data_IF_584311123628
#
_entry.id   IF_584311123628
#
_cell.length_a   1.000
_cell.length_b   1.000
_cell.length_c   1.000
_cell.angle_alpha   90.00
_cell.angle_beta   90.00
_cell.angle_gamma   90.00
#
_symmetry.space_group_name_H-M   'P 1'
#
loop_
_entity.id
_entity.type
_entity.pdbx_description
1 polymer ?
#
# COMPACT_ATOMS: atom_id res chain seq x y z
N UNK A 1 37.19 -31.75 -35.87
CA UNK A 1 38.21 -31.32 -34.75
C UNK A 1 37.49 -30.17 -34.12
N UNK A 2 37.29 -30.48 -32.61
CA UNK A 2 36.07 -29.08 -32.09
C UNK A 2 37.08 -28.22 -31.37
N UNK A 3 37.27 -26.79 -32.18
CA UNK A 3 38.37 -26.27 -31.52
C UNK A 3 37.08 -24.78 -30.79
N UNK A 4 36.44 -25.16 -29.88
CA UNK A 4 35.63 -24.35 -29.46
C UNK A 4 36.17 -24.35 -27.85
N UNK A 5 36.33 -25.93 -27.51
CA UNK A 5 36.29 -26.09 -26.00
C UNK A 5 37.70 -25.58 -25.21
N UNK A 6 38.46 -25.25 -26.10
CA UNK A 6 40.41 -24.68 -25.44
C UNK A 6 39.66 -23.34 -24.82
N UNK A 7 38.95 -22.56 -25.39
CA UNK A 7 38.77 -21.09 -24.93
C UNK A 7 38.04 -20.57 -23.93
N UNK A 8 37.27 -21.55 -23.24
CA UNK A 8 37.06 -21.58 -21.90
C UNK A 8 37.55 -21.78 -20.92
N UNK A 9 38.87 -22.42 -21.26
CA UNK A 9 39.85 -22.74 -19.79
C UNK A 9 41.09 -21.99 -19.52
N UNK A 10 40.86 -20.81 -20.34
CA UNK A 10 41.91 -19.99 -20.17
C UNK A 10 41.99 -18.40 -19.07
N UNK A 11 40.83 -18.57 -18.47
CA UNK A 11 40.40 -17.13 -17.92
C UNK A 11 39.85 -17.41 -16.49
N UNK A 12 40.28 -18.90 -15.58
CA UNK A 12 40.28 -19.19 -14.55
C UNK A 12 41.19 -19.17 -13.55
N UNK A 13 42.90 -18.86 -14.12
CA UNK A 13 43.73 -18.89 -13.75
C UNK A 13 44.24 -17.21 -13.13
N UNK A 14 43.98 -16.44 -13.25
CA UNK A 14 44.93 -15.21 -13.04
C UNK A 14 43.64 -14.29 -11.14
N UNK A 15 43.16 -14.69 -10.25
CA UNK A 15 42.66 -14.29 -9.84
C UNK A 15 42.66 -15.08 -8.40
N UNK A 16 43.70 -14.94 -6.92
CA UNK A 16 43.85 -15.61 -6.48
C UNK A 16 43.39 -16.00 -5.50
N UNK A 17 43.53 -17.48 -4.78
CA UNK A 17 42.89 -18.00 -3.61
C UNK A 17 43.18 -17.01 -2.54
N UNK A 18 42.53 -16.80 -1.33
CA UNK A 18 42.56 -15.94 0.33
C UNK A 18 42.73 -14.42 0.23
N UNK A 19 41.56 -14.71 0.46
CA UNK A 19 40.99 -13.22 0.89
C UNK A 19 39.45 -13.34 1.87
N UNK A 20 39.62 -13.50 2.60
CA UNK A 20 38.98 -13.51 4.17
C UNK A 20 38.39 -12.00 3.99
N UNK A 21 37.35 -11.59 3.32
CA UNK A 21 36.51 -9.74 3.55
C UNK A 21 36.08 -9.79 5.23
N UNK A 22 36.75 -8.91 6.03
CA UNK A 22 36.62 -8.33 7.54
C UNK A 22 35.76 -7.53 7.31
N UNK A 23 35.25 -7.44 9.02
CA UNK A 23 33.70 -7.19 9.28
C UNK A 23 33.28 -5.50 8.94
N UNK A 24 33.63 -4.62 7.82
CA UNK A 24 33.36 -3.31 8.05
C UNK A 24 32.31 -2.76 6.73
N UNK A 25 31.54 -3.17 6.81
CA UNK A 25 30.48 -2.67 5.80
C UNK A 25 30.38 -1.49 6.39
N UNK A 26 31.06 -0.44 5.72
CA UNK A 26 31.31 0.94 6.21
C UNK A 26 31.60 2.08 4.96
N UNK A 27 30.66 2.92 4.61
CA UNK A 27 30.77 3.66 3.41
C UNK A 27 30.74 2.89 1.78
N UNK A 28 29.30 3.70 1.37
CA UNK A 28 28.96 3.83 0.31
C UNK A 28 27.44 4.55 0.12
N UNK A 29 27.09 5.67 -0.43
CA UNK A 29 26.50 6.30 -0.63
C UNK A 29 25.86 5.94 -2.01
N UNK A 30 24.40 5.49 -2.26
CA UNK A 30 23.70 5.57 -3.38
C UNK A 30 24.32 5.56 -4.97
N UNK A 31 25.10 4.46 -5.17
CA UNK A 31 26.40 4.01 -6.15
C UNK A 31 25.50 2.67 -6.73
N UNK A 32 24.72 2.39 -7.65
CA UNK A 32 24.08 1.69 -8.95
C UNK A 32 23.23 0.93 -8.12
N UNK A 33 22.08 0.35 -8.36
CA UNK A 33 21.13 -0.71 -8.48
C UNK A 33 21.73 -1.77 -8.66
N UNK A 34 22.77 -2.13 -9.16
CA UNK A 34 23.02 -3.26 -9.87
C UNK A 34 23.98 -4.21 -8.27
N UNK A 35 24.94 -3.13 -7.79
CA UNK A 35 25.33 -4.18 -6.50
C UNK A 35 24.91 -4.51 -5.26
N UNK A 36 23.03 -3.68 -5.19
CA UNK A 36 22.29 -4.03 -4.39
C UNK A 36 21.83 -5.79 -4.61
N UNK A 37 21.81 -5.62 -6.27
CA UNK A 37 21.05 -7.09 -6.85
C UNK A 37 22.62 -8.58 -6.76
N UNK A 38 23.68 -7.99 -6.38
CA UNK A 38 24.90 -8.94 -6.42
C UNK A 38 25.14 -9.58 -5.02
N UNK A 39 25.30 -8.32 -4.10
CA UNK A 39 24.98 -9.05 -2.70
C UNK A 39 24.47 -9.68 -2.35
N UNK A 40 22.84 -9.37 -2.60
CA UNK A 40 21.68 -10.12 -2.36
C UNK A 40 22.23 -11.64 -2.62
N UNK A 41 22.38 -11.85 -4.20
CA UNK A 41 22.64 -13.79 -4.88
C UNK A 41 23.57 -14.54 -3.93
N UNK A 42 24.33 -14.21 -3.38
CA UNK A 42 25.23 -15.11 -1.87
C UNK A 42 23.77 -15.41 -1.20
N UNK A 43 23.31 -14.99 -0.50
CA UNK A 43 22.74 -15.23 0.49
C UNK A 43 21.32 -15.68 -0.03
N UNK A 44 21.11 -15.97 -1.03
CA UNK A 44 19.70 -16.80 -1.75
C UNK A 44 19.74 -18.51 -1.46
N UNK A 45 20.40 -19.06 -1.30
CA UNK A 45 20.87 -20.39 -1.46
C UNK A 45 20.16 -21.65 -0.60
N UNK A 46 18.52 -21.48 -0.59
CA UNK A 46 17.95 -22.86 -0.07
C UNK A 46 16.35 -22.18 -0.20
N UNK A 47 16.33 -21.14 0.84
CA UNK A 47 14.79 -20.92 1.21
C UNK A 47 14.11 -20.21 0.49
N UNK A 48 14.41 -19.44 -0.50
CA UNK A 48 14.01 -18.72 -1.60
C UNK A 48 13.59 -19.79 -2.53
N UNK A 49 14.30 -20.58 -2.82
CA UNK A 49 13.89 -22.08 -3.88
C UNK A 49 12.94 -22.38 -3.48
N UNK A 50 12.62 -22.66 -2.42
CA UNK A 50 11.27 -23.86 -2.48
C UNK A 50 10.29 -22.65 -2.40
N UNK A 51 10.05 -21.48 -2.14
CA UNK A 51 8.85 -20.06 -2.39
C UNK A 51 9.49 -20.57 -4.02
N UNK A 52 10.42 -20.28 -4.70
CA UNK A 52 10.35 -19.76 -6.29
C UNK A 52 10.08 -21.45 -6.74
N UNK A 53 10.56 -22.16 -6.46
CA UNK A 53 9.62 -23.62 -7.15
C UNK A 53 8.37 -23.44 -6.65
N UNK A 54 7.28 -23.20 -5.58
CA UNK A 54 6.17 -23.54 -5.16
C UNK A 54 5.34 -21.94 -6.57
N UNK A 55 5.84 -21.23 -6.22
CA UNK A 55 5.82 -19.90 -7.34
C UNK A 55 5.72 -20.62 -8.87
N UNK A 56 6.76 -21.22 -9.25
CA UNK A 56 6.87 -21.29 -10.27
C UNK A 56 6.21 -23.61 -10.93
N UNK A 57 5.65 -23.85 -9.90
CA UNK A 57 4.51 -24.73 -9.51
C UNK A 57 3.35 -24.64 -9.62
N UNK A 58 2.96 -23.45 -8.98
CA UNK A 58 1.65 -23.25 -8.87
C UNK A 58 1.05 -22.38 -10.18
N UNK A 59 1.77 -22.08 -10.58
CA UNK A 59 1.63 -21.48 -12.21
C UNK A 59 1.14 -22.67 -13.20
N UNK A 60 -0.04 -22.15 -13.19
CA UNK A 60 -0.47 -22.78 -14.87
C UNK A 60 0.81 -22.15 -15.69
N UNK A 61 0.92 -23.45 -17.04
CA UNK A 61 2.39 -23.01 -17.81
C UNK A 61 2.61 -21.69 -18.18
N UNK A 62 1.48 -20.86 -18.19
CA UNK A 62 2.31 -19.55 -18.25
C UNK A 62 2.60 -18.61 -16.99
N UNK A 63 3.11 -19.47 -16.01
CA UNK A 63 4.03 -18.94 -14.58
C UNK A 63 5.31 -19.18 -15.47
N UNK A 64 6.12 -20.20 -15.65
CA UNK A 64 7.28 -20.68 -15.50
C UNK A 64 7.84 -19.58 -16.88
N UNK A 65 7.19 -18.73 -17.34
CA UNK A 65 8.11 -18.08 -18.57
C UNK A 65 7.27 -16.39 -18.40
N UNK A 66 6.98 -16.10 -17.20
CA UNK A 66 6.65 -14.81 -16.79
C UNK A 66 7.79 -13.97 -15.71
N UNK A 67 8.25 -14.68 -14.71
CA UNK A 67 9.06 -14.23 -13.85
C UNK A 67 10.57 -14.68 -14.06
N UNK A 68 11.55 -13.64 -14.19
CA UNK A 68 12.78 -14.43 -13.94
C UNK A 68 13.11 -14.53 -12.84
N UNK A 69 14.22 -15.85 -12.76
CA UNK A 69 14.61 -16.23 -11.28
C UNK A 69 15.03 -15.33 -10.51
N UNK A 70 15.18 -14.21 -10.57
CA UNK A 70 15.86 -13.03 -9.79
C UNK A 70 14.63 -11.99 -9.20
N UNK A 71 13.64 -12.52 -10.16
CA UNK A 71 12.67 -11.29 -9.59
C UNK A 71 11.16 -12.69 -8.54
N UNK A 72 11.42 -13.49 -9.01
CA UNK A 72 10.74 -14.63 -8.19
C UNK A 72 11.38 -14.67 -7.04
N UNK A 73 12.90 -14.31 -6.81
CA UNK A 73 13.94 -14.73 -5.54
C UNK A 73 13.19 -13.58 -4.79
N UNK A 74 13.43 -12.09 -5.09
CA UNK A 74 13.15 -10.81 -4.70
C UNK A 74 11.79 -10.85 -4.17
N UNK A 75 10.78 -11.43 -4.55
CA UNK A 75 9.43 -11.56 -4.39
C UNK A 75 9.43 -12.74 -3.30
N UNK A 76 10.09 -13.61 -3.21
CA UNK A 76 10.07 -14.51 -2.02
C UNK A 76 10.94 -14.41 -0.89
N UNK A 77 11.73 -13.39 -0.94
CA UNK A 77 12.72 -13.14 -0.09
C UNK A 77 11.91 -11.55 0.91
N UNK A 78 11.82 -10.89 0.27
CA UNK A 78 10.64 -9.91 0.87
C UNK A 78 9.26 -10.12 1.25
N UNK A 79 8.80 -11.54 0.74
CA UNK A 79 7.39 -11.76 1.50
C UNK A 79 7.91 -13.18 2.27
N UNK A 80 9.33 -14.04 2.41
CA UNK A 80 9.13 -14.79 3.28
C UNK A 80 8.74 -15.41 4.77
N UNK A 81 9.04 -14.41 5.47
CA UNK A 81 8.80 -14.07 7.01
C UNK A 81 6.99 -14.20 7.48
N UNK A 82 6.40 -13.58 6.12
CA UNK A 82 5.10 -13.50 6.17
C UNK A 82 4.34 -14.95 5.71
N UNK A 83 5.30 -15.61 4.51
CA UNK A 83 4.64 -16.88 4.17
C UNK A 83 5.01 -17.87 5.18
N UNK A 84 5.86 -18.17 6.26
CA UNK A 84 6.39 -19.01 6.81
C UNK A 84 5.53 -18.62 8.09
N UNK A 85 5.08 -19.56 9.03
CA UNK A 85 4.50 -19.29 9.79
C UNK A 85 4.95 -19.14 11.14
N UNK A 86 5.02 -17.50 11.82
CA UNK A 86 5.69 -17.18 13.36
C UNK A 86 5.25 -17.62 14.25
N UNK A 87 5.88 -19.09 14.92
CA UNK A 87 5.37 -19.53 15.72
C UNK A 87 5.52 -18.90 16.93
N UNK A 88 5.78 -18.08 17.22
CA UNK A 88 5.76 -16.77 18.68
C UNK A 88 6.27 -15.29 18.21
N UNK A 89 4.44 -15.37 17.83
CA UNK A 89 4.49 -13.79 17.34
C UNK A 89 4.87 -12.90 18.65
N UNK A 90 5.96 -11.68 18.32
CA UNK A 90 6.12 -10.54 19.19
C UNK A 90 4.70 -10.06 20.20
N UNK A 91 5.03 -10.13 21.08
CA UNK A 91 3.95 -8.87 22.14
C UNK A 91 3.96 -7.52 21.86
N UNK A 92 3.19 -7.03 22.37
CA UNK A 92 2.71 -5.45 21.88
C UNK A 92 3.64 -4.48 22.68
N UNK A 93 3.60 -5.61 24.32
CA UNK A 93 4.69 -4.61 25.54
C UNK A 93 6.42 -4.63 25.35
N UNK A 94 6.82 -5.27 24.16
CA UNK A 94 8.11 -5.42 23.35
C UNK A 94 8.39 -4.35 22.42
N UNK A 95 7.29 -3.86 22.06
CA UNK A 95 7.83 -2.35 20.89
C UNK A 95 6.96 -1.20 21.18
N UNK A 96 6.10 -1.24 21.93
CA UNK A 96 4.81 -0.34 22.39
C UNK A 96 5.17 0.07 24.03
N UNK A 97 5.70 1.48 24.02
CA UNK A 97 5.78 1.86 25.32
C UNK A 97 4.89 1.68 26.44
N UNK A 98 4.47 2.01 27.43
CA UNK A 98 3.59 1.72 28.37
C UNK A 98 2.32 2.56 28.08
N UNK A 99 2.57 3.25 28.00
CA UNK A 99 1.12 4.58 27.44
C UNK A 99 0.92 4.64 26.40
N UNK A 100 1.39 3.83 25.37
CA UNK A 100 1.16 3.41 23.71
C UNK A 100 0.13 2.25 23.98
N UNK A 101 0.76 1.38 24.40
CA UNK A 101 0.41 -0.13 24.86
C UNK A 101 -0.51 0.11 25.47
N UNK A 102 -0.97 0.83 26.54
CA UNK A 102 -2.36 1.51 27.17
C UNK A 102 -3.46 2.12 26.15
N UNK A 103 -3.21 2.93 25.32
CA UNK A 103 -3.58 3.76 24.55
C UNK A 103 -4.51 2.84 23.30
N UNK A 104 -3.49 1.62 23.14
CA UNK A 104 -3.58 0.77 21.75
C UNK A 104 -4.56 0.13 22.09
N UNK A 105 -4.79 -0.78 23.72
CA UNK A 105 -5.99 -1.60 24.07
C UNK A 105 -7.13 -0.79 24.38
N UNK A 106 -7.48 0.26 24.55
CA UNK A 106 -8.22 1.61 24.73
C UNK A 106 -8.87 1.22 23.27
N UNK A 107 -7.84 1.87 22.35
CA UNK A 107 -8.78 2.11 20.85
C UNK A 107 -9.06 0.96 20.20
N UNK A 108 -8.18 -0.42 20.71
CA UNK A 108 -8.82 -1.78 19.88
C UNK A 108 -9.80 -2.39 20.60
N UNK A 109 -10.25 -1.54 21.97
CA UNK A 109 -11.58 -2.03 22.29
C UNK A 109 -12.72 -1.45 22.04
N UNK A 110 -12.30 -0.08 21.80
CA UNK A 110 -13.49 0.70 21.17
C UNK A 110 -14.64 0.56 19.89
N UNK A 111 -15.75 0.13 19.91
CA UNK A 111 -16.60 0.21 19.48
C UNK A 111 -17.51 1.27 18.88
N UNK A 112 -17.22 2.15 19.26
CA UNK A 112 -18.08 3.51 19.00
C UNK A 112 -17.68 4.49 18.97
N UNK A 113 -17.82 5.55 17.82
CA UNK A 113 -16.80 6.82 17.65
C UNK A 113 -16.68 7.72 18.72
N UNK A 114 -17.73 7.66 19.87
CA UNK A 114 -17.88 8.13 20.54
C UNK A 114 -16.70 8.30 21.91
N UNK A 115 -16.63 7.12 22.36
CA UNK A 115 -16.25 6.73 23.61
C UNK A 115 -14.70 6.05 22.74
N UNK A 116 -14.25 6.38 21.09
CA UNK A 116 -13.08 6.25 20.63
C UNK A 116 -12.29 7.29 20.66
N UNK A 117 -12.78 8.35 20.45
CA UNK A 117 -12.43 9.50 20.81
C UNK A 117 -12.89 10.35 22.08
N UNK A 118 -12.15 10.30 22.93
CA UNK A 118 -12.27 10.98 24.08
C UNK A 118 -11.88 12.72 23.83
N UNK A 119 -12.45 13.50 23.88
CA UNK A 119 -12.68 15.34 23.68
C UNK A 119 -13.02 15.60 25.05
N UNK A 120 -11.65 15.28 26.41
CA UNK A 120 -12.15 15.83 27.56
C UNK A 120 -11.90 17.48 27.51
N UNK A 121 -11.54 17.61 26.64
CA UNK A 121 -11.22 19.43 26.71
C UNK A 121 -12.18 20.27 26.89
N UNK A 122 -12.45 20.87 27.67
CA UNK A 122 -13.59 21.93 27.62
C UNK A 122 -13.68 22.92 26.47
N UNK A 123 -12.82 23.14 26.15
CA UNK A 123 -12.36 24.18 24.89
C UNK A 123 -12.43 23.48 23.75
N UNK A 124 -13.14 22.30 23.24
CA UNK A 124 -13.47 21.40 21.61
C UNK A 124 -14.71 22.14 21.13
N UNK A 125 -14.68 23.11 20.16
CA UNK A 125 -15.56 23.24 19.69
C UNK A 125 -16.99 22.48 19.55
N UNK A 126 -18.58 22.68 19.79
CA UNK A 126 -19.38 21.73 19.23
C UNK A 126 -19.48 21.29 17.87
N UNK A 127 -18.94 22.07 17.28
CA UNK A 127 -18.51 21.83 15.70
C UNK A 127 -17.73 20.66 15.49
N UNK A 128 -16.66 20.37 16.52
CA UNK A 128 -15.59 19.22 16.24
C UNK A 128 -15.90 18.24 17.21
N UNK A 129 -16.93 18.53 18.42
CA UNK A 129 -17.85 17.13 18.65
C UNK A 129 -19.13 16.27 18.04
N UNK A 130 -19.62 17.48 16.89
CA UNK A 130 -20.66 16.73 16.27
C UNK A 130 -19.71 16.06 15.37
N UNK A 131 -18.95 16.29 14.73
CA UNK A 131 -17.81 15.49 13.69
C UNK A 131 -17.24 14.14 14.33
N UNK A 132 -17.17 14.65 15.76
CA UNK A 132 -16.46 13.44 16.06
C UNK A 132 -16.97 12.01 16.19
N UNK A 133 -18.89 11.92 16.15
CA UNK A 133 -19.67 11.39 16.46
C UNK A 133 -20.28 10.55 15.34
N UNK A 134 -19.70 11.29 13.97
CA UNK A 134 -20.03 11.15 12.50
C UNK A 134 -19.07 9.95 11.85
N UNK A 135 -19.78 9.29 10.98
CA UNK A 135 -18.86 8.58 10.16
C UNK A 135 -17.82 9.55 9.34
N UNK A 136 -16.57 8.81 9.50
CA UNK A 136 -15.56 9.61 8.64
C UNK A 136 -15.85 9.42 7.14
N UNK A 137 -15.98 10.56 6.51
CA UNK A 137 -15.97 10.37 4.83
C UNK A 137 -14.66 10.58 4.11
N UNK A 138 -14.43 8.97 3.56
CA UNK A 138 -13.42 8.93 3.18
C UNK A 138 -13.52 9.19 1.35
N UNK A 139 -12.80 9.85 0.93
CA UNK A 139 -12.96 10.62 -0.84
C UNK A 139 -11.47 10.07 -1.26
N UNK A 140 -11.32 10.20 -2.88
CA UNK A 140 -10.41 10.22 -3.57
C UNK A 140 -9.49 11.67 -3.39
N UNK A 141 -8.19 11.65 -2.87
CA UNK A 141 -7.41 12.06 -2.62
C UNK A 141 -7.54 13.62 -3.38
N UNK A 142 -7.57 13.91 -4.69
CA UNK A 142 -7.46 14.65 -5.35
C UNK A 142 -8.48 15.35 -5.65
N UNK A 143 -9.66 14.71 -4.82
CA UNK A 143 -11.12 15.75 -4.38
C UNK A 143 -11.06 16.45 -3.11
N UNK A 144 -10.02 16.00 -2.51
CA UNK A 144 -10.36 17.18 -1.29
C UNK A 144 -9.80 18.66 -1.80
N UNK A 145 -10.35 19.61 -0.78
CA UNK A 145 -10.29 20.40 -0.78
C UNK A 145 -8.83 20.83 -0.29
N UNK A 146 -8.47 22.18 -0.75
CA UNK A 146 -7.32 22.41 -0.03
C UNK A 146 -6.72 22.63 1.58
N UNK A 147 -8.29 22.90 1.85
CA UNK A 147 -7.73 23.30 3.53
C UNK A 147 -8.18 21.92 3.99
N UNK A 148 -9.02 21.19 3.58
CA UNK A 148 -9.22 18.94 4.16
C UNK A 148 -8.04 19.03 4.08
N UNK A 149 -6.90 18.71 2.67
CA UNK A 149 -5.82 18.34 2.67
C UNK A 149 -4.57 18.68 2.99
N UNK A 150 -5.02 20.04 3.53
CA UNK A 150 -3.86 20.63 4.53
C UNK A 150 -3.59 19.81 6.12
N UNK A 151 -5.19 19.94 6.32
CA UNK A 151 -5.64 19.56 7.48
C UNK A 151 -4.91 17.96 8.00
N UNK A 152 -5.25 17.57 6.66
CA UNK A 152 -4.64 16.08 6.52
C UNK A 152 -3.54 15.79 6.74
N UNK A 153 -2.40 16.57 6.15
CA UNK A 153 -1.34 16.68 5.80
C UNK A 153 -0.75 17.30 7.55
N UNK A 154 -1.59 18.33 8.13
CA UNK A 154 -0.55 18.86 9.24
C UNK A 154 -0.96 17.60 10.47
N UNK A 155 -2.36 16.61 10.71
CA UNK A 155 -2.37 15.68 11.80
C UNK A 155 -1.46 14.43 10.94
N UNK A 156 -1.36 14.59 10.07
CA UNK A 156 -0.17 12.88 9.65
C UNK A 156 0.90 13.39 10.51
N UNK A 157 1.96 14.66 9.68
CA UNK A 157 2.98 15.31 10.68
C UNK A 157 2.65 15.03 11.89
N UNK A 158 1.80 15.60 12.95
CA UNK A 158 1.69 15.42 14.15
C UNK A 158 1.80 14.34 14.87
N UNK A 159 1.33 13.05 13.97
CA UNK A 159 1.43 12.17 14.52
C UNK A 159 2.40 11.19 13.94
N UNK A 160 3.38 11.43 13.34
CA UNK A 160 5.09 11.75 12.66
C UNK A 160 5.82 12.05 14.03
N UNK A 161 5.57 13.33 14.17
CA UNK A 161 6.49 13.50 15.17
C UNK A 161 6.28 13.33 16.70
N UNK A 162 5.42 12.46 16.85
CA UNK A 162 5.07 11.87 18.12
C UNK A 162 4.29 12.44 18.76
N UNK A 163 4.77 13.87 19.35
CA UNK A 163 4.40 14.53 20.01
C UNK A 163 2.82 14.43 20.54
N UNK A 164 2.46 14.30 22.25
CA UNK A 164 1.17 14.23 22.71
C UNK A 164 0.07 13.39 21.87
N UNK A 165 0.56 12.47 21.21
CA UNK A 165 0.17 11.54 20.43
C UNK A 165 -0.27 9.88 21.27
N UNK A 166 -1.15 9.86 21.72
CA UNK A 166 -1.44 8.36 22.08
C UNK A 166 -0.75 7.15 21.87
N UNK A 167 -0.46 7.46 20.29
CA UNK A 167 0.08 6.15 19.55
C UNK A 167 0.65 7.11 18.21
N UNK A 168 2.27 7.08 18.18
CA UNK A 168 2.90 7.84 17.13
C UNK A 168 2.48 7.47 16.09
N UNK A 169 2.97 7.77 14.84
CA UNK A 169 3.04 7.15 13.78
C UNK A 169 4.02 5.89 13.32
N UNK A 170 5.24 5.31 14.02
CA UNK A 170 6.22 4.95 13.94
C UNK A 170 5.91 3.69 14.68
N UNK A 171 5.33 3.87 16.22
CA UNK A 171 4.35 2.49 15.88
C UNK A 171 3.20 1.78 15.20
N UNK A 172 2.59 2.36 14.15
CA UNK A 172 2.16 1.82 13.35
C UNK A 172 3.05 1.08 12.28
N UNK A 173 3.81 1.89 11.94
CA UNK A 173 4.69 1.27 10.85
C UNK A 173 5.36 -0.44 11.83
N UNK A 174 6.05 -0.20 13.22
CA UNK A 174 6.46 -1.21 13.82
C UNK A 174 4.80 -2.19 13.90
N UNK A 175 4.08 -1.97 13.93
CA UNK A 175 2.58 -3.10 14.00
C UNK A 175 2.96 -3.55 12.95
N UNK A 176 3.26 -3.58 11.73
CA UNK A 176 2.95 -4.01 10.18
C UNK A 176 4.21 -5.02 10.16
N UNK A 177 5.49 -5.29 11.45
CA UNK A 177 6.03 -6.63 10.99
C UNK A 177 5.14 -7.69 11.02
N UNK A 178 5.97 -8.97 10.11
CA UNK A 178 5.42 -10.21 10.39
C UNK A 178 5.57 -10.67 11.66
N UNK A 179 6.24 -11.17 12.50
CA UNK A 179 6.25 -11.44 13.78
C UNK A 179 5.31 -10.55 14.82
N UNK A 180 5.10 -9.58 14.83
CA UNK A 180 4.00 -8.92 15.34
C UNK A 180 2.48 -9.04 14.89
N UNK A 181 2.27 -8.91 13.36
CA UNK A 181 1.03 -9.44 12.85
C UNK A 181 0.74 -10.14 11.72
N UNK A 182 1.01 -11.68 11.75
CA UNK A 182 1.13 -12.96 11.13
C UNK A 182 0.00 -13.14 10.25
N UNK A 183 -1.46 -12.14 10.66
CA UNK A 183 -2.17 -12.61 9.66
C UNK A 183 -2.65 -11.74 8.22
N UNK A 184 -1.46 -10.37 8.73
CA UNK A 184 -1.61 -9.24 8.10
C UNK A 184 -1.54 -9.59 6.08
N UNK A 185 -0.64 -10.34 6.12
CA UNK A 185 -0.41 -10.48 4.91
C UNK A 185 -0.01 -12.30 3.90
N UNK A 186 -0.68 -12.28 3.15
CA UNK A 186 -0.33 -13.78 2.38
C UNK A 186 -1.90 -14.96 2.92
N UNK A 187 -2.79 -14.06 3.13
CA UNK A 187 -3.87 -15.24 3.26
C UNK A 187 -4.79 -14.39 3.71
N UNK A 188 -6.41 -14.77 4.18
CA UNK A 188 -8.14 -14.48 4.75
C UNK A 188 -7.97 -13.29 5.55
N UNK A 189 -7.30 -13.25 5.85
CA UNK A 189 -7.32 -12.01 7.07
C UNK A 189 -6.70 -10.97 6.52
N UNK A 190 -6.19 -10.80 5.42
CA UNK A 190 -5.51 -9.80 5.04
C UNK A 190 -6.25 -8.15 4.96
N UNK A 191 -7.33 -8.62 4.15
CA UNK A 191 -8.52 -7.62 4.12
C UNK A 191 -9.36 -7.08 5.58
N UNK A 192 -9.63 -7.91 6.32
CA UNK A 192 -10.51 -7.65 7.64
C UNK A 192 -9.03 -6.77 8.67
N UNK A 193 -7.57 -7.50 8.17
CA UNK A 193 -6.51 -6.96 9.08
C UNK A 193 -6.43 -5.07 8.78
N UNK A 194 -5.94 -5.22 7.49
CA UNK A 194 -6.06 -3.65 7.01
C UNK A 194 -7.03 -3.32 7.22
N UNK A 195 -8.28 -3.33 7.37
CA UNK A 195 -9.45 -2.69 7.58
C UNK A 195 -9.67 -2.31 8.94
N UNK A 196 -9.06 -3.28 10.52
CA UNK A 196 -9.26 -2.57 11.42
C UNK A 196 -7.39 -1.90 12.09
N UNK A 197 -6.71 -2.29 11.04
CA UNK A 197 -5.43 -1.48 10.93
C UNK A 197 -6.32 0.59 10.77
N UNK A 198 -6.91 0.39 9.44
CA UNK A 198 -7.14 1.86 8.91
C UNK A 198 -7.74 2.32 10.09
N UNK A 199 -8.58 1.65 10.33
CA UNK A 199 -9.81 2.35 11.09
C UNK A 199 -8.95 2.31 12.41
N UNK A 200 -8.09 1.67 13.02
CA UNK A 200 -6.91 2.78 14.37
C UNK A 200 -6.35 3.77 13.52
N UNK A 201 -5.79 4.29 12.72
CA UNK A 201 -5.05 4.66 12.15
C UNK A 201 -5.87 5.90 11.86
N UNK A 202 -7.04 6.00 11.48
CA UNK A 202 -7.75 6.72 11.31
C UNK A 202 -8.63 7.81 12.37
N UNK A 203 -8.70 6.73 13.67
CA UNK A 203 -9.02 7.33 14.89
C UNK A 203 -7.76 8.33 15.70
N UNK A 204 -6.86 7.69 15.70
CA UNK A 204 -5.63 8.22 15.84
C UNK A 204 -5.53 9.63 15.34
N UNK A 205 -5.53 9.89 13.73
CA UNK A 205 -5.77 10.85 12.89
C UNK A 205 -6.93 12.16 13.49
N UNK A 206 -7.77 11.30 13.60
CA UNK A 206 -9.19 12.26 14.34
C UNK A 206 -9.24 12.49 15.91
N UNK A 207 -8.28 12.00 16.68
CA UNK A 207 -7.71 12.62 17.46
C UNK A 207 -7.40 13.77 17.46
N UNK A 208 -6.58 13.88 16.54
CA UNK A 208 -5.87 15.22 16.00
C UNK A 208 -7.01 16.43 15.61
N UNK A 209 -7.69 15.49 14.67
CA UNK A 209 -9.11 16.45 13.75
C UNK A 209 -9.83 15.86 13.41
N UNK A 210 -11.19 15.92 14.15
CA UNK A 210 -12.24 14.74 14.25
C UNK A 210 -12.73 15.28 13.19
N UNK A 211 -12.67 16.02 11.78
CA UNK A 211 -12.83 15.96 10.91
C UNK A 211 -12.17 15.42 9.67
N UNK A 212 -11.53 14.67 9.94
CA UNK A 212 -10.38 14.19 9.23
C UNK A 212 -11.30 12.45 8.58
N UNK A 213 -11.33 12.06 7.20
CA UNK A 213 -11.64 10.82 7.01
C UNK A 213 -10.23 10.26 5.69
N UNK A 214 -9.76 9.55 6.03
CA UNK A 214 -8.68 8.95 5.32
C UNK A 214 -9.00 9.28 3.73
N UNK A 215 -8.44 9.71 3.22
CA UNK A 215 -8.71 10.00 1.37
C UNK A 215 -8.06 8.23 0.81
N UNK A 216 -8.36 8.09 0.00
CA UNK A 216 -7.99 7.01 -0.99
C UNK A 216 -7.79 7.16 -2.46
N UNK A 217 -6.09 6.98 -2.64
CA UNK A 217 -5.76 6.71 -3.97
C UNK A 217 -5.98 6.36 -4.95
N UNK A 218 -6.81 6.62 -6.28
CA UNK A 218 -7.21 5.41 -7.00
C UNK A 218 -6.65 5.96 -7.89
N UNK A 219 -5.78 4.71 -7.91
CA UNK A 219 -4.42 4.75 -9.28
C UNK A 219 -5.16 4.81 -10.92
N UNK A 220 -6.99 3.61 -11.08
CA UNK A 220 -7.39 3.42 -12.11
C UNK A 220 -7.58 5.15 -12.76
N UNK A 221 -7.24 5.91 -11.76
CA UNK A 221 -6.94 7.70 -12.48
C UNK A 221 -5.86 7.35 -13.61
N UNK A 222 -4.85 7.02 -12.98
CA UNK A 222 -3.47 7.60 -13.36
C UNK A 222 -2.70 6.64 -14.14
N UNK A 223 -3.85 5.38 -14.29
CA UNK A 223 -3.50 4.38 -15.56
C UNK A 223 -3.43 5.01 -16.97
N UNK A 224 -4.59 5.83 -17.51
CA UNK A 224 -4.81 6.71 -18.29
C UNK A 224 -3.47 7.24 -19.09
N UNK A 225 -2.91 7.89 -18.55
CA UNK A 225 -1.72 8.86 -18.17
C UNK A 225 -0.84 8.45 -19.42
N UNK A 226 -0.28 8.99 -20.44
CA UNK A 226 0.86 8.68 -21.19
C UNK A 226 1.76 8.37 -20.20
N UNK A 227 2.03 9.11 -19.34
CA UNK A 227 3.41 8.44 -18.32
C UNK A 227 2.86 8.64 -16.86
N UNK A 228 2.41 7.74 -16.47
CA UNK A 228 1.37 7.97 -15.12
C UNK A 228 2.32 8.46 -13.86
N UNK A 229 3.86 8.27 -13.60
CA UNK A 229 4.65 8.69 -12.86
C UNK A 229 4.57 10.63 -12.91
N UNK A 230 4.11 11.02 -13.91
CA UNK A 230 4.17 12.60 -14.11
C UNK A 230 2.53 13.10 -13.62
N UNK A 231 2.34 12.14 -13.01
CA UNK A 231 0.39 12.73 -12.48
C UNK A 231 0.68 13.45 -11.34
N UNK A 232 -0.09 14.67 -11.00
CA UNK A 232 -0.25 15.18 -10.05
C UNK A 232 0.23 14.98 -8.47
N UNK A 233 -0.28 13.61 -8.23
CA UNK A 233 -0.01 12.95 -7.12
C UNK A 233 1.43 13.10 -6.32
N UNK A 234 2.30 13.36 -7.27
CA UNK A 234 4.00 13.43 -7.14
C UNK A 234 4.50 14.75 -7.05
N UNK A 235 3.55 15.66 -6.87
CA UNK A 235 3.82 17.20 -6.99
C UNK A 235 3.60 17.48 -5.15
N UNK A 236 4.32 18.78 -5.18
CA UNK A 236 4.38 19.43 -3.89
C UNK A 236 3.42 19.88 -2.88
N UNK A 237 2.06 19.57 -3.61
CA UNK A 237 0.59 19.75 -2.68
C UNK A 237 0.14 18.78 -2.61
N UNK A 238 0.52 17.42 -3.38
CA UNK A 238 0.52 15.96 -2.63
C UNK A 238 1.26 14.84 -1.90
N UNK A 239 2.33 14.36 -2.78
CA UNK A 239 2.77 13.45 -2.25
C UNK A 239 3.97 13.99 -2.27
N UNK A 240 4.94 14.88 -2.61
CA UNK A 240 6.22 15.24 -3.10
C UNK A 240 6.59 14.68 -4.39
N UNK A 241 7.93 14.97 -4.33
CA UNK A 241 8.87 14.08 -5.74
C UNK A 241 8.57 12.58 -5.38
N UNK A 242 8.33 12.09 -6.81
CA UNK A 242 8.30 10.38 -6.78
C UNK A 242 9.60 9.81 -7.19
N UNK A 243 10.66 10.74 -7.42
CA UNK A 243 11.87 10.01 -6.94
C UNK A 243 12.95 10.34 -6.06
N UNK A 244 13.59 9.41 -5.83
CA UNK A 244 14.90 9.45 -5.00
C UNK A 244 14.27 10.06 -3.62
N UNK A 245 15.34 10.45 -2.67
CA UNK A 245 14.81 10.62 -1.38
C UNK A 245 13.41 12.24 -1.19
N UNK A 246 12.71 11.69 -0.78
CA UNK A 246 11.21 12.79 -0.69
C UNK A 246 11.50 14.16 0.31
N UNK A 247 12.33 14.83 -0.97
CA UNK A 247 12.73 16.63 -0.39
C UNK A 247 11.86 17.46 -0.04
N UNK A 248 10.60 17.43 -1.11
CA UNK A 248 9.40 18.18 -1.58
C UNK A 248 8.02 17.54 -1.34
N UNK A 249 6.98 18.42 -0.93
CA UNK A 249 5.73 18.40 -0.42
C UNK A 249 5.41 18.09 1.10
N UNK A 250 4.49 17.80 1.71
CA UNK A 250 3.88 17.58 3.24
C UNK A 250 5.06 16.65 3.67
N UNK A 251 5.38 15.60 2.64
CA UNK A 251 6.31 14.70 3.66
C UNK A 251 7.97 14.83 3.44
N UNK A 252 8.49 15.75 3.31
CA UNK A 252 10.01 16.33 3.05
C UNK A 252 10.38 16.12 4.11
N UNK A 253 11.80 15.53 3.96
CA UNK A 253 12.41 14.89 4.38
C UNK A 253 12.06 14.31 5.90
N UNK A 254 11.51 13.45 5.85
CA UNK A 254 10.90 12.22 6.89
C UNK A 254 11.80 11.08 6.90
N UNK A 255 12.21 10.80 8.26
CA UNK A 255 13.14 9.53 8.15
C UNK A 255 12.07 8.51 8.44
N UNK A 256 12.13 7.25 7.62
CA UNK A 256 11.74 5.79 8.05
C UNK A 256 12.22 4.87 8.98
N UNK A 257 10.98 3.97 9.83
CA UNK A 257 12.11 3.30 10.38
C UNK A 257 13.16 2.63 10.30
N UNK A 258 13.47 2.28 9.14
CA UNK A 258 14.92 1.61 9.11
C UNK A 258 15.83 2.38 8.49
N UNK A 259 16.18 3.63 9.37
CA UNK A 259 16.97 4.98 9.60
C UNK A 259 17.67 5.50 7.91
N UNK A 260 16.63 5.28 7.42
CA UNK A 260 17.28 6.01 5.99
C UNK A 260 15.80 6.93 5.59
N UNK A 261 16.05 8.05 4.68
CA UNK A 261 14.84 9.22 4.46
C UNK A 261 14.05 8.27 3.43
N UNK A 262 12.44 8.72 3.69
CA UNK A 262 11.65 8.24 3.14
C UNK A 262 12.25 8.38 1.25
N UNK A 263 11.87 7.37 0.42
CA UNK A 263 12.69 7.41 -1.17
C UNK A 263 11.69 6.58 -1.86
N UNK A 264 11.44 7.31 -2.91
CA UNK A 264 10.32 6.22 -4.09
C UNK A 264 11.39 6.60 -5.22
N UNK A 265 10.69 5.54 -6.19
CA UNK A 265 10.92 5.31 -7.25
C UNK A 265 9.42 5.02 -8.37
N UNK A 266 8.97 5.81 -8.17
CA UNK A 266 7.67 5.59 -9.28
C UNK A 266 7.88 5.96 -10.25
N UNK A 267 7.17 5.06 -10.98
CA UNK A 267 7.11 3.56 -11.88
C UNK A 267 8.57 4.29 -12.68
N UNK A 268 9.25 3.64 -12.55
CA UNK A 268 11.02 3.31 -12.52
C UNK A 268 11.68 2.36 -12.60
N UNK A 269 11.30 1.74 -11.36
CA UNK A 269 11.59 0.11 -11.39
C UNK A 269 11.28 -0.58 -12.55
N UNK A 270 10.87 -0.64 -13.46
CA UNK A 270 10.09 -1.18 -14.52
C UNK A 270 9.26 -2.58 -13.86
N UNK A 271 9.04 -2.42 -12.53
CA UNK A 271 7.90 -3.37 -12.10
C UNK A 271 6.90 -2.53 -11.12
N UNK A 272 6.04 -3.35 -11.20
CA UNK A 272 4.50 -2.78 -10.84
C UNK A 272 3.88 -2.10 -12.16
N UNK A 273 2.18 -2.13 -11.75
CA UNK A 273 1.45 -1.16 -12.32
C UNK A 273 0.45 -0.73 -11.42
N UNK A 274 -0.02 0.25 -12.03
CA UNK A 274 -1.28 0.73 -11.45
C UNK A 274 -2.57 -0.10 -11.51
N UNK A 275 -3.85 0.26 -10.76
CA UNK A 275 -4.45 -0.58 -11.24
C UNK A 275 -5.73 -0.09 -12.47
N UNK A 276 -6.07 -1.24 -13.29
CA UNK A 276 -6.93 -1.07 -14.11
C UNK A 276 -8.52 -0.92 -13.62
N UNK A 277 -9.18 0.00 -14.58
CA UNK A 277 -10.62 -0.49 -14.54
C UNK A 277 -11.30 -1.93 -14.84
N UNK A 278 -10.41 -2.69 -15.82
CA UNK A 278 -10.52 -4.15 -15.73
C UNK A 278 -10.17 -4.97 -14.33
N UNK A 279 -9.01 -4.34 -13.87
CA UNK A 279 -8.66 -4.95 -12.65
C UNK A 279 -9.67 -5.03 -11.60
N UNK A 280 -10.55 -3.72 -11.40
CA UNK A 280 -11.60 -3.65 -10.49
C UNK A 280 -12.74 -4.15 -10.85
N UNK A 281 -12.92 -4.83 -12.51
CA UNK A 281 -14.15 -5.55 -12.56
C UNK A 281 -13.79 -6.80 -12.37
N UNK A 282 -12.98 -7.45 -12.55
CA UNK A 282 -12.38 -8.66 -12.19
C UNK A 282 -12.11 -8.94 -11.01
N UNK A 283 -12.14 -8.06 -9.60
CA UNK A 283 -12.15 -7.96 -8.20
C UNK A 283 -13.88 -7.94 -8.14
N UNK A 284 -14.59 -7.33 -8.38
CA UNK A 284 -16.45 -7.40 -8.45
C UNK A 284 -16.43 -8.66 -8.64
N UNK A 285 -16.08 -9.15 -9.60
CA UNK A 285 -16.62 -10.46 -10.11
C UNK A 285 -16.59 -11.79 -9.36
N UNK A 286 -15.11 -11.52 -8.43
CA UNK A 286 -15.41 -13.15 -7.71
C UNK A 286 -16.73 -13.49 -6.88
N UNK A 287 -16.73 -14.45 -7.09
CA UNK A 287 -17.90 -15.51 -6.59
C UNK A 287 -17.88 -15.37 -4.99
N UNK A 288 -16.94 -15.29 -4.27
CA UNK A 288 -16.97 -15.66 -3.02
C UNK A 288 -15.74 -14.55 -2.21
N UNK A 289 -15.44 -14.49 -1.10
CA UNK A 289 -14.53 -14.13 -0.31
C UNK A 289 -13.41 -14.39 -0.54
N UNK A 290 -13.55 -15.67 -0.15
CA UNK A 290 -12.28 -16.59 -0.55
C UNK A 290 -11.43 -16.59 -2.07
N UNK A 291 -12.07 -16.58 -2.63
CA UNK A 291 -11.04 -16.02 -4.48
C UNK A 291 -10.87 -14.60 -4.05
N UNK A 292 -10.87 -13.69 -3.34
CA UNK A 292 -10.43 -12.88 -3.12
C UNK A 292 -8.72 -12.57 -2.39
N UNK A 293 -8.88 -13.95 -1.30
CA UNK A 293 -7.72 -14.38 -1.16
C UNK A 293 -6.15 -15.03 -1.40
N UNK A 294 -5.54 -14.42 -1.32
CA UNK A 294 -4.29 -15.73 -1.62
C UNK A 294 -4.59 -17.12 -1.75
N UNK A 295 -4.85 -17.55 -0.70
CA UNK A 295 -4.60 -19.20 -0.41
C UNK A 295 -5.90 -19.46 -1.41
N UNK A 296 -6.49 -19.45 -2.01
CA UNK A 296 -7.74 -19.96 -3.17
C UNK A 296 -7.26 -18.98 -4.44
N UNK A 297 -6.66 -17.31 -4.45
CA UNK A 297 -6.90 -16.83 -5.91
C UNK A 297 -5.63 -15.86 -5.47
N UNK A 298 -4.75 -16.35 -5.80
CA UNK A 298 -3.14 -15.26 -5.60
C UNK A 298 -3.17 -13.77 -6.23
N UNK A 299 -4.57 -13.74 -7.02
CA UNK A 299 -4.69 -12.08 -7.67
C UNK A 299 -5.02 -11.40 -7.05
N UNK A 300 -5.56 -11.31 -5.74
CA UNK A 300 -5.38 -9.97 -5.02
C UNK A 300 -5.02 -9.60 -4.00
N UNK A 301 -3.81 -10.51 -3.75
CA UNK A 301 -2.88 -10.00 -2.36
C UNK A 301 -1.31 -10.06 -2.37
N UNK A 302 -0.70 -10.33 -3.42
CA UNK A 302 0.26 -10.49 -3.61
C UNK A 302 1.19 -9.22 -4.47
N UNK A 303 2.53 -9.11 -4.71
CA UNK A 303 3.00 -8.46 -5.81
C UNK A 303 2.90 -8.67 -6.95
N UNK A 304 3.17 -7.94 -8.20
CA UNK A 304 3.23 -8.63 -9.98
C UNK A 304 4.41 -7.74 -9.99
N UNK A 305 5.32 -8.63 -10.31
CA UNK A 305 6.73 -8.19 -10.99
C UNK A 305 6.99 -8.69 -12.28
N UNK A 306 5.72 -8.60 -13.30
CA UNK A 306 5.55 -8.52 -14.69
C UNK A 306 3.98 -8.61 -15.07
N UNK A 307 3.64 -7.72 -16.44
CA UNK A 307 2.58 -7.29 -16.87
C UNK A 307 1.74 -8.09 -17.11
N UNK A 308 1.81 -9.85 -16.80
CA UNK A 308 0.37 -10.51 -17.39
C UNK A 308 0.15 -11.55 -16.16
N UNK A 309 1.03 -11.69 -15.08
CA UNK A 309 0.61 -12.21 -14.17
C UNK A 309 0.21 -11.56 -13.26
N UNK A 310 -0.53 -10.90 -12.78
CA UNK A 310 -1.39 -9.59 -12.35
C UNK A 310 -1.51 -10.05 -11.10
N UNK A 311 -1.23 -9.20 -10.02
CA UNK A 311 -1.82 -9.47 -8.54
C UNK A 311 -1.74 -7.31 -8.10
N UNK A 312 -2.98 -7.06 -8.31
CA UNK A 312 -3.71 -6.27 -8.11
C UNK A 312 -2.77 -4.96 -6.88
N UNK A 313 -3.15 -5.30 -6.07
CA UNK A 313 -2.37 -4.27 -4.71
C UNK A 313 -0.96 -4.38 -4.86
N UNK A 314 -0.29 -5.08 -4.68
CA UNK A 314 1.02 -4.94 -4.76
C UNK A 314 1.59 -4.97 -5.70
N UNK A 315 1.50 -4.63 -7.04
CA UNK A 315 1.41 -4.05 -8.45
C UNK A 315 1.69 -2.72 -7.76
N UNK A 316 1.34 -2.10 -7.10
CA UNK A 316 0.98 -0.57 -6.59
C UNK A 316 2.36 -0.26 -6.00
N UNK A 317 2.33 -0.62 -5.00
CA UNK A 317 3.36 -0.71 -3.85
C UNK A 317 4.84 -1.11 -4.73
N UNK A 318 4.88 -2.00 -5.45
CA UNK A 318 6.52 -2.31 -6.37
C UNK A 318 6.39 -1.18 -7.50
N UNK A 319 4.78 -0.21 -8.15
CA UNK A 319 5.41 0.24 -9.14
C UNK A 319 5.81 1.74 -8.12
N UNK A 320 5.52 2.45 -7.32
CA UNK A 320 5.70 3.03 -6.57
C UNK A 320 7.38 3.20 -6.05
N UNK A 321 7.73 1.92 -5.79
CA UNK A 321 9.11 1.85 -5.31
C UNK A 321 9.86 2.14 -3.80
N UNK A 322 10.79 2.47 -3.49
CA UNK A 322 11.31 2.67 -2.30
C UNK A 322 10.66 1.76 -0.81
N UNK A 323 10.29 2.55 0.04
CA UNK A 323 9.90 1.60 1.21
C UNK A 323 8.82 1.07 0.74
N UNK A 324 7.89 1.68 0.16
CA UNK A 324 6.25 0.62 -0.39
C UNK A 324 6.40 -0.32 -1.39
N UNK A 325 7.58 -0.69 -1.76
CA UNK A 325 8.36 -1.99 -2.42
C UNK A 325 9.07 -3.01 -1.19
N UNK A 326 8.48 -2.80 -0.29
CA UNK A 326 9.14 -3.54 1.09
C UNK A 326 8.06 -3.31 2.19
N UNK A 327 7.39 -4.89 2.24
CA UNK A 327 6.40 -4.78 3.13
C UNK A 327 6.57 -4.55 4.55
N UNK A 328 8.00 -4.94 5.17
CA UNK A 328 7.46 -4.35 6.63
C UNK A 328 7.93 -2.85 6.69
N UNK A 329 8.16 -2.10 5.57
CA UNK A 329 8.71 -0.53 5.84
C UNK A 329 7.51 -0.07 4.98
N UNK A 330 6.36 -0.45 4.07
CA UNK A 330 6.05 0.26 3.32
C UNK A 330 5.00 1.21 4.15
N UNK A 331 4.12 0.93 5.86
CA UNK A 331 3.58 1.95 6.13
C UNK A 331 4.43 3.53 6.13
N UNK A 332 5.61 3.04 6.12
CA UNK A 332 6.68 4.49 6.24
C UNK A 332 6.29 5.59 5.29
N UNK A 333 5.77 5.37 4.18
CA UNK A 333 5.68 6.51 3.14
C UNK A 333 3.95 6.40 3.01
N UNK A 334 3.69 7.24 3.60
CA UNK A 334 2.18 7.91 3.81
C UNK A 334 0.94 7.90 2.46
N UNK A 335 1.34 7.05 1.13
CA UNK A 335 0.97 6.62 0.26
C UNK A 335 0.12 5.28 0.78
N UNK A 336 1.09 4.27 1.59
CA UNK A 336 0.84 3.25 2.09
C UNK A 336 -1.01 3.19 2.80
N UNK A 337 -1.43 4.22 3.42
CA UNK A 337 -2.59 4.50 3.73
C UNK A 337 -3.55 4.55 2.98
N UNK A 338 -3.11 5.64 1.61
CA UNK A 338 -4.00 6.17 0.92
C UNK A 338 -4.62 4.48 -0.07
N UNK A 339 -3.14 4.16 -0.49
CA UNK A 339 -3.37 2.59 -1.00
C UNK A 339 -4.50 1.72 -0.79
N UNK A 340 -4.13 1.51 0.53
CA UNK A 340 -4.59 0.41 1.73
C UNK A 340 -6.37 0.90 1.82
N UNK A 341 -6.45 2.19 1.82
CA UNK A 341 -7.84 2.62 1.76
C UNK A 341 -8.32 2.40 0.67
N UNK A 342 -7.87 2.54 -0.81
CA UNK A 342 -8.78 2.37 -1.59
C UNK A 342 -8.64 0.93 -2.08
N UNK A 343 -8.27 0.07 -1.79
CA UNK A 343 -8.23 -1.59 -1.35
C UNK A 343 -9.49 -2.18 -0.42
N UNK A 344 -9.30 -1.37 0.69
CA UNK A 344 -10.78 -1.16 1.24
C UNK A 344 -12.06 -1.18 0.63
N UNK A 345 -12.29 0.19 -0.08
CA UNK A 345 -13.26 0.72 -0.73
C UNK A 345 -13.41 -0.24 -2.06
N UNK A 346 -13.00 -0.71 -2.75
CA UNK A 346 -12.85 -1.86 -3.81
C UNK A 346 -13.49 -3.03 -2.85
N UNK A 347 -12.83 -3.47 -1.80
CA UNK A 347 -13.57 -4.33 -1.22
C UNK A 347 -14.84 -4.57 -0.55
N UNK A 348 -15.22 -3.16 0.12
CA UNK A 348 -16.77 -2.98 0.10
C UNK A 348 -17.56 -2.39 -0.65
N UNK A 349 -17.47 -2.01 -2.02
CA UNK A 349 -17.68 -2.60 -2.99
C UNK A 349 -18.39 -3.52 -3.69
N UNK A 350 -17.30 -4.90 -3.63
CA UNK A 350 -17.27 -6.05 -3.51
C UNK A 350 -18.58 -6.62 -2.65
N UNK A 351 -18.49 -6.46 -1.49
CA UNK A 351 -19.39 -6.56 -0.14
C UNK A 351 -21.13 -6.38 -0.69
N UNK A 352 -20.42 -4.86 -1.16
CA UNK A 352 -22.04 -4.03 -1.29
C UNK A 352 -22.81 -4.94 -2.84
N UNK A 353 -22.01 -5.42 -3.59
CA UNK A 353 -22.46 -5.91 -4.90
C UNK A 353 -23.19 -7.26 -4.85
N UNK A 354 -22.25 -8.14 -3.88
CA UNK A 354 -22.39 -9.38 -4.25
C UNK A 354 -22.60 -10.61 -3.02
N UNK A 355 -23.00 -9.74 -1.73
CA UNK A 355 -22.70 -10.19 -0.41
C UNK A 355 -24.48 -9.69 0.21
N UNK A 356 -24.96 -10.54 0.98
CA UNK A 356 -26.18 -10.12 1.80
C UNK A 356 -25.68 -9.83 2.92
N UNK A 357 -26.21 -8.48 3.63
CA UNK A 357 -26.12 -7.84 5.15
C UNK A 357 -25.46 -9.24 5.85
N UNK A 358 -26.34 -10.52 5.81
CA UNK A 358 -25.34 -11.46 6.54
C UNK A 358 -24.02 -12.31 6.08
N UNK A 359 -24.45 -12.56 4.91
CA UNK A 359 -22.87 -13.11 4.31
C UNK A 359 -21.61 -12.34 4.62
N UNK A 360 -21.78 -10.43 4.33
CA UNK A 360 -21.05 -9.61 4.71
C UNK A 360 -20.36 -10.16 5.96
N UNK A 361 -21.13 -10.21 6.84
CA UNK A 361 -20.54 -10.58 8.58
C UNK A 361 -19.61 -12.11 8.62
N UNK A 362 -20.45 -13.04 7.93
CA UNK A 362 -19.75 -14.57 7.44
C UNK A 362 -18.94 -15.22 6.89
N UNK A 363 -19.16 -14.68 5.79
CA UNK A 363 -18.58 -15.41 4.43
C UNK A 363 -17.15 -15.13 4.54
N UNK A 364 -16.13 -16.02 5.30
CA UNK A 364 -14.81 -16.14 5.75
C UNK A 364 -14.42 -17.39 5.42
N UNK A 365 -13.02 -18.00 4.63
CA UNK A 365 -12.55 -19.00 4.33
C UNK A 365 -12.71 -20.36 5.30
N UNK A 366 -12.86 -21.48 5.47
CA UNK A 366 -12.58 -22.55 6.39
C UNK A 366 -11.49 -23.29 6.05
N UNK A 367 -10.78 -24.28 7.22
CA UNK A 367 -9.65 -25.62 6.65
C UNK A 367 -8.72 -24.67 6.01
N UNK A 368 -8.33 -25.73 4.75
CA UNK A 368 -7.10 -25.25 4.61
C UNK A 368 -6.85 -23.86 3.72
N UNK A 369 -8.37 -23.73 3.05
CA UNK A 369 -8.08 -22.09 2.23
C UNK A 369 -8.43 -20.65 3.17
N UNK A 370 -7.72 -21.04 4.64
CA UNK A 370 -7.21 -19.67 5.11
C UNK A 370 -5.51 -20.12 5.08
N UNK A 371 -4.82 -20.65 4.50
CA UNK A 371 -3.43 -20.86 4.36
C UNK A 371 -2.81 -21.16 5.95
N UNK A 372 -2.63 -19.99 7.03
CA UNK A 372 -2.10 -20.43 8.15
C UNK A 372 -2.63 -20.84 8.97
N UNK A 373 -2.44 -20.86 10.11
CA UNK A 373 -3.54 -20.62 11.64
C UNK A 373 -3.82 -19.20 12.06
N UNK A 374 -2.36 -18.35 11.49
CA UNK A 374 -2.55 -17.19 12.36
C UNK A 374 -3.91 -16.18 11.23
N UNK A 375 -4.89 -17.00 10.00
CA UNK A 375 -5.87 -16.10 8.97
C UNK A 375 -7.00 -17.35 9.17
N UNK A 376 -6.88 -18.52 10.30
CA UNK A 376 -8.30 -18.71 10.03
C UNK A 376 -9.77 -17.67 11.16
N UNK A 377 -10.75 -17.61 10.85
CA UNK A 377 -11.55 -16.90 11.04
C UNK A 377 -11.42 -16.77 12.69
N UNK A 378 -11.02 -17.74 13.76
CA UNK A 378 -11.59 -17.74 14.76
C UNK A 378 -9.79 -17.55 15.58
N UNK A 379 -9.02 -17.51 14.66
CA UNK A 379 -7.61 -16.71 15.27
C UNK A 379 -7.64 -15.49 16.02
N UNK A 380 -6.82 -15.28 16.72
CA UNK A 380 -6.77 -13.61 17.42
C UNK A 380 -6.12 -12.66 15.91
N UNK A 381 -6.46 -11.81 15.93
CA UNK A 381 -5.93 -10.82 14.93
C UNK A 381 -4.70 -9.98 15.26
N UNK A 382 -3.72 -10.48 15.40
CA UNK A 382 -2.41 -9.93 16.46
C UNK A 382 -1.99 -8.66 15.66
N UNK A 383 -1.83 -7.67 16.04
CA UNK A 383 -1.72 -7.40 17.69
C UNK A 383 -3.01 -7.26 18.34
N UNK A 384 -3.84 -6.73 17.51
CA UNK A 384 -5.69 -6.38 17.94
C UNK A 384 -5.98 -7.72 18.99
N UNK A 385 -7.07 -7.42 19.91
CA UNK A 385 -7.75 -7.82 20.58
C UNK A 385 -8.80 -8.94 20.24
N UNK A 386 -8.96 -8.75 19.11
CA UNK A 386 -10.13 -9.26 18.60
C UNK A 386 -10.07 -10.42 17.42
N UNK A 387 -11.03 -11.19 16.89
CA UNK A 387 -10.67 -12.20 16.22
C UNK A 387 -10.55 -12.12 14.51
N UNK A 388 -10.06 -12.51 13.56
CA UNK A 388 -10.14 -11.94 12.30
C UNK A 388 -11.56 -12.19 11.78
N UNK A 389 -12.30 -12.31 11.78
CA UNK A 389 -13.75 -12.94 11.53
C UNK A 389 -14.32 -11.74 12.02
N UNK A 390 -14.05 -11.16 13.27
CA UNK A 390 -14.96 -9.58 13.55
C UNK A 390 -14.62 -8.31 12.89
N UNK A 391 -13.22 -8.67 11.86
CA UNK A 391 -12.86 -7.61 10.67
C UNK A 391 -13.79 -7.62 9.49
N UNK A 392 -14.59 -8.49 9.89
CA UNK A 392 -15.60 -8.70 8.77
C UNK A 392 -16.86 -7.87 8.80
N UNK A 393 -16.93 -7.08 10.36
CA UNK A 393 -17.88 -6.30 10.76
C UNK A 393 -18.80 -5.49 9.60
N UNK A 394 -19.76 -5.21 9.46
CA UNK A 394 -20.92 -3.65 8.34
C UNK A 394 -20.53 -2.66 9.65
N UNK A 395 -20.31 -3.06 11.13
CA UNK A 395 -19.93 -1.74 11.09
C UNK A 395 -18.91 -0.99 11.84
N UNK A 396 -17.75 -1.38 10.74
CA UNK A 396 -16.78 -0.39 10.07
C UNK A 396 -17.20 0.63 9.34
N UNK A 397 -18.05 0.09 8.17
CA UNK A 397 -18.83 1.28 7.21
C UNK A 397 -20.21 1.53 7.64
N UNK A 398 -20.39 1.29 8.67
CA UNK A 398 -22.31 1.96 9.45
C UNK A 398 -21.18 2.94 10.32
N UNK A 399 -20.42 2.53 11.37
CA UNK A 399 -20.16 3.35 12.58
C UNK A 399 -18.81 4.30 12.30
N UNK A 400 -18.19 3.92 12.01
CA UNK A 400 -16.45 4.35 11.49
C UNK A 400 -16.21 5.21 10.58
N UNK A 401 -16.57 5.07 9.43
CA UNK A 401 -16.65 5.37 7.82
C UNK A 401 -17.27 5.19 7.00
N UNK A 402 -17.80 6.11 5.94
CA UNK A 402 -18.10 5.87 4.63
C UNK A 402 -17.46 6.03 3.61
N UNK A 403 -17.28 5.92 2.34
CA UNK A 403 -17.00 6.18 0.83
C UNK A 403 -17.53 6.79 -0.20
N UNK A 404 -16.97 7.87 -0.39
CA UNK A 404 -17.50 8.67 -1.73
C UNK A 404 -17.11 7.84 -2.98
N UNK A 405 -17.91 7.80 -3.80
CA UNK A 405 -17.29 7.42 -5.10
C UNK A 405 -16.38 8.03 -5.55
N UNK A 406 -15.43 7.11 -6.61
CA UNK A 406 -14.61 7.79 -7.40
C UNK A 406 -15.18 9.22 -8.13
N UNK A 407 -14.52 9.97 -8.32
CA UNK A 407 -14.94 11.05 -9.44
C UNK A 407 -15.86 10.55 -10.55
N UNK A 408 -16.64 10.97 -11.49
CA UNK A 408 -17.21 11.30 -12.58
C UNK A 408 -17.49 11.89 -13.21
N UNK A 409 -17.42 12.10 -14.55
CA UNK A 409 -17.71 13.05 -15.36
C UNK A 409 -18.55 12.97 -16.31
N UNK A 410 -19.39 14.27 -17.14
CA UNK A 410 -19.95 13.81 -18.10
C UNK A 410 -20.37 15.32 -19.11
N UNK A 411 -21.01 14.90 -19.87
CA UNK A 411 -21.47 16.45 -20.54
C UNK A 411 -21.46 17.34 -20.79
N UNK A 412 -22.82 17.15 -19.04
CA UNK A 412 -23.32 18.16 -18.26
C UNK A 412 -22.41 18.24 -17.47
N UNK A 413 -21.33 17.86 -16.47
CA UNK A 413 -20.48 18.21 -15.81
C UNK A 413 -19.08 17.89 -16.15
N UNK A 414 -18.39 18.32 -16.81
CA UNK A 414 -16.72 17.94 -17.64
C UNK A 414 -15.87 17.99 -16.52
N UNK A 415 -15.94 18.41 -14.94
CA UNK A 415 -14.68 19.15 -14.58
C UNK A 415 -14.62 17.93 -13.35
N UNK A 416 -14.72 16.38 -13.19
CA UNK A 416 -14.57 15.68 -12.13
C UNK A 416 -14.51 15.58 -10.77
N UNK A 417 -14.95 17.04 -10.45
CA UNK A 417 -15.31 17.71 -9.48
C UNK A 417 -13.93 18.05 -7.94
N UNK A 418 -12.84 18.56 -9.03
CA UNK A 418 -11.84 18.57 -9.00
C UNK A 418 -10.85 19.25 -9.60
N UNK A 419 -10.26 20.27 -9.62
CA UNK A 419 -8.97 20.97 -10.16
C UNK A 419 -7.98 19.89 -10.55
N UNK A 420 -7.59 18.97 -10.03
CA UNK A 420 -6.55 18.15 -10.02
C UNK A 420 -6.46 16.58 -10.71
N UNK A 421 -7.85 17.14 -11.28
CA UNK A 421 -8.15 15.78 -12.36
C UNK A 421 -9.05 16.41 -13.29
N UNK A 422 -8.98 15.77 -14.62
CA UNK A 422 -9.70 16.30 -15.97
C UNK A 422 -10.52 15.33 -16.46
N UNK A 423 -11.86 15.55 -16.98
CA UNK A 423 -12.46 15.22 -18.03
C UNK A 423 -12.11 14.70 -19.14
N UNK A 424 -11.55 13.42 -19.36
CA UNK A 424 -12.02 12.91 -20.53
C UNK A 424 -12.47 13.04 -21.45
N UNK A 425 -13.22 13.81 -22.55
CA UNK A 425 -14.24 13.82 -23.24
C UNK A 425 -14.53 13.07 -24.36
N UNK A 426 -13.65 12.58 -24.61
CA UNK A 426 -13.80 11.30 -25.16
C UNK A 426 -14.20 10.10 -24.98
N UNK A 427 -14.37 9.54 -23.93
CA UNK A 427 -15.00 8.42 -22.69
C UNK A 427 -15.59 8.49 -22.02
N UNK A 428 -15.73 10.13 -21.81
CA UNK A 428 -16.45 10.87 -20.15
C UNK A 428 -16.12 10.48 -19.05
N UNK A 429 -14.65 10.02 -19.13
CA UNK A 429 -13.81 9.49 -17.48
C UNK A 429 -13.03 10.81 -17.04
N UNK A 430 -13.13 10.49 -15.45
CA UNK A 430 -12.03 11.11 -14.94
C UNK A 430 -10.49 10.70 -15.10
N UNK A 431 -9.44 11.73 -15.20
CA UNK A 431 -8.32 11.05 -15.23
C UNK A 431 -7.45 12.44 -14.60
N UNK A 432 -6.04 11.73 -13.63
CA UNK A 432 -5.62 12.76 -13.19
C UNK A 432 -4.39 14.08 -14.17
N UNK A 433 -4.72 14.97 -13.59
CA UNK A 433 -4.11 15.91 -14.41
C UNK A 433 -2.49 15.66 -14.24
N UNK A 434 -1.65 16.43 -14.82
CA UNK A 434 -0.27 16.25 -15.27
C UNK A 434 0.81 17.32 -14.88
N UNK A 435 1.59 17.22 -13.99
CA UNK A 435 2.44 18.09 -13.69
C UNK A 435 3.02 18.70 -14.57
N UNK A 436 3.88 20.14 -14.62
CA UNK A 436 3.90 20.94 -15.30
C UNK A 436 5.62 19.96 -15.72
N UNK A 437 5.95 19.69 -17.02
CA UNK A 437 6.75 19.54 -17.48
C UNK A 437 6.78 17.79 -17.99
N UNK A 438 5.57 17.79 -17.48
CA UNK A 438 5.32 16.04 -17.85
C UNK A 438 4.80 15.79 -19.07
N UNK A 439 4.36 14.63 -19.68
CA UNK A 439 4.02 14.30 -20.95
C UNK A 439 2.73 14.07 -21.10
N UNK A 440 2.13 14.70 -22.50
CA UNK A 440 0.40 15.14 -22.23
C UNK A 440 0.30 14.59 -23.87
N UNK A 441 0.85 13.75 -24.29
CA UNK A 441 0.97 13.09 -25.50
C UNK A 441 -0.23 12.75 -26.00
N UNK A 442 -1.32 12.65 -27.16
CA UNK A 442 -2.28 11.80 -27.17
C UNK A 442 -3.89 12.61 -26.49
N UNK A 443 -3.19 13.85 -25.62
CA UNK A 443 -4.10 13.94 -24.69
C UNK A 443 -4.59 15.61 -25.57
N UNK A 444 -3.87 15.96 -26.21
CA UNK A 444 -3.75 17.41 -27.23
C UNK A 444 -5.47 18.23 -27.34
N UNK A 445 -5.47 19.36 -26.99
CA UNK A 445 -7.03 20.11 -26.83
C UNK A 445 -7.19 19.91 -25.18
N UNK A 446 -7.26 18.81 -24.84
CA UNK A 446 -8.04 18.44 -23.26
C UNK A 446 -7.48 19.17 -22.03
N UNK A 447 -7.79 19.44 -21.13
CA UNK A 447 -7.42 20.04 -19.61
C UNK A 447 -6.11 19.23 -18.64
N UNK A 448 -5.69 18.08 -19.75
CA UNK A 448 -4.52 17.35 -19.09
C UNK A 448 -3.30 17.94 -18.22
N UNK A 449 -3.17 19.52 -17.97
CA UNK A 449 -1.98 19.82 -17.37
C UNK A 449 -2.41 20.71 -16.86
N UNK A 450 -1.91 20.74 -15.19
CA UNK A 450 -2.13 21.15 -13.69
C UNK A 450 -1.64 22.86 -14.12
N UNK A 451 -1.45 24.13 -13.86
CA UNK A 451 -1.33 24.85 -13.98
C UNK A 451 -0.52 25.61 -15.41
N UNK A 452 -0.92 24.63 -16.02
CA UNK A 452 -0.02 25.24 -17.64
C UNK A 452 -0.95 24.21 -18.72
N UNK A 453 -0.59 23.94 -20.23
CA UNK A 453 -1.07 23.62 -21.06
C UNK A 453 -0.20 22.92 -22.17
N UNK A 454 -0.79 22.21 -22.93
CA UNK A 454 -0.25 20.97 -23.12
C UNK A 454 0.38 21.29 -24.69
N UNK A 455 1.77 21.70 -25.11
CA UNK A 455 2.32 22.06 -26.25
C UNK A 455 3.31 21.00 -26.71
N UNK A 456 3.19 20.91 -27.68
CA UNK A 456 4.18 20.03 -28.24
C UNK A 456 4.80 18.49 -27.69
N UNK A 457 3.34 18.12 -27.04
CA UNK A 457 2.99 16.65 -26.22
C UNK A 457 3.59 16.84 -24.93
N UNK A 458 4.20 18.01 -24.08
CA UNK A 458 4.68 18.44 -22.71
C UNK A 458 3.93 19.91 -22.56
N UNK A 459 3.57 19.64 -21.00
CA UNK A 459 2.42 20.50 -20.14
C UNK A 459 3.67 21.53 -19.80
N UNK A 460 4.11 23.14 -20.21
CA UNK A 460 4.27 24.05 -20.58
C UNK A 460 3.44 25.02 -19.92
#
# INVERSE_FOLDING_TARGET
MNSAALWLLFLRLLVGSNGAAPPHLDRNPVGNLWSVEADLFKYINSTSNECVRKIRSLGSSNFQYRLSETQCSYYCISNLPWYNEVENPEEPTKYMEENEYTAFKKLCSCRDLQNCLEFDQKDVSWRKKRQARTPALRREYRTLSDDERTRFHVAINQLKSGSGQPIPYDTFVEMHQADRSPGAHLGAAFLPWHREYLRLFETALRSIDPSIGLPYFDTTLDDPLPTPRDSIMWSEEFMGNGNGDVVTGPFANWMATDGKKLNRAVGRSGAGTLFRPSDIQYILDRPDFAHLTECVDPFFETASLFRTIATIHGSVHTWIGGQMSVVPYSPNDPVFWLHHTFIDRVWEQYRQLRQTPEERETSYPTGNATCTAAHRADAQMLPFSILNIDGMSNEYTRIFYRYQGSPTCSHENPTCGSPYLFCDTRFYRCVSKVVKGGDCGGYEGLDICYKSTCVDTRCA
#
